data_IF_516033677879
#
_entry.id   IF_516033677879
#
_cell.length_a   1.000
_cell.length_b   1.000
_cell.length_c   1.000
_cell.angle_alpha   90.00
_cell.angle_beta   90.00
_cell.angle_gamma   90.00
#
_symmetry.space_group_name_H-M   'P 1'
#
loop_
_entity.id
_entity.type
_entity.pdbx_description
1 polymer ?
#
# COMPACT_ATOMS: atom_id res chain seq x y z
N UNK A 1 -37.15 15.00 -32.61
CA UNK A 1 -35.27 14.46 -32.18
C UNK A 1 -34.84 14.61 -31.12
N UNK A 2 -34.89 15.82 -30.52
CA UNK A 2 -34.34 16.09 -28.99
C UNK A 2 -34.45 14.73 -28.10
N UNK A 3 -35.69 14.47 -27.79
CA UNK A 3 -36.01 14.06 -26.71
C UNK A 3 -35.75 12.41 -26.92
N UNK A 4 -35.34 11.96 -28.25
CA UNK A 4 -34.79 10.26 -28.51
C UNK A 4 -33.53 10.83 -28.43
N UNK A 5 -32.35 11.47 -28.73
CA UNK A 5 -31.15 11.73 -27.96
C UNK A 5 -30.78 11.44 -26.18
N UNK A 6 -31.65 12.02 -25.88
CA UNK A 6 -31.75 12.50 -24.20
C UNK A 6 -31.81 11.00 -23.83
N UNK A 7 -32.96 10.15 -24.57
CA UNK A 7 -33.39 9.33 -23.63
C UNK A 7 -32.49 8.07 -24.17
N UNK A 8 -31.45 7.93 -25.51
CA UNK A 8 -30.28 7.07 -25.47
C UNK A 8 -29.74 7.12 -25.11
N UNK A 9 -29.18 8.24 -24.67
CA UNK A 9 -27.66 9.00 -23.73
C UNK A 9 -28.05 8.46 -22.15
N UNK A 10 -29.10 8.57 -21.44
CA UNK A 10 -29.38 8.44 -20.22
C UNK A 10 -29.73 6.83 -19.96
N UNK A 11 -30.02 6.02 -21.50
CA UNK A 11 -29.82 4.84 -21.16
C UNK A 11 -28.48 3.73 -21.34
N UNK A 12 -27.49 4.67 -22.36
CA UNK A 12 -25.92 4.19 -22.56
C UNK A 12 -25.77 4.67 -20.95
N UNK A 13 -25.75 5.38 -20.09
CA UNK A 13 -25.02 5.84 -18.69
C UNK A 13 -26.10 4.79 -18.08
N UNK A 14 -27.29 4.47 -17.81
CA UNK A 14 -27.36 3.35 -17.22
C UNK A 14 -26.84 1.92 -17.44
N UNK A 15 -26.70 1.58 -18.68
CA UNK A 15 -26.03 0.15 -19.02
C UNK A 15 -24.31 -0.16 -18.24
N UNK A 16 -23.57 1.32 -18.67
CA UNK A 16 -22.38 1.64 -18.56
C UNK A 16 -22.41 0.86 -16.63
N UNK A 17 -23.20 1.25 -16.20
CA UNK A 17 -23.36 1.48 -14.13
C UNK A 17 -23.55 -0.22 -14.23
N UNK A 18 -24.18 -0.82 -15.08
CA UNK A 18 -24.94 -2.10 -14.30
C UNK A 18 -24.05 -3.26 -15.02
N UNK A 19 -23.05 -2.96 -15.58
CA UNK A 19 -21.91 -4.06 -15.70
C UNK A 19 -20.74 -4.31 -14.56
N UNK A 20 -20.75 -3.11 -13.96
CA UNK A 20 -19.71 -3.91 -12.83
C UNK A 20 -20.18 -4.03 -11.32
N UNK A 21 -21.08 -4.30 -11.46
CA UNK A 21 -22.27 -4.86 -9.76
C UNK A 21 -22.13 -6.29 -9.41
N UNK A 22 -22.07 -6.59 -10.66
CA UNK A 22 -22.10 -8.21 -10.38
C UNK A 22 -21.08 -9.03 -10.67
N UNK A 23 -19.88 -8.24 -10.60
CA UNK A 23 -18.39 -8.66 -11.02
C UNK A 23 -18.12 -8.50 -9.45
N UNK A 24 -18.56 -7.40 -8.55
CA UNK A 24 -17.69 -7.24 -7.18
C UNK A 24 -18.00 -8.51 -5.70
N UNK A 25 -19.18 -9.11 -6.36
CA UNK A 25 -19.42 -9.74 -5.19
C UNK A 25 -18.33 -11.17 -5.27
N UNK A 26 -17.97 -11.82 -6.30
CA UNK A 26 -17.26 -12.82 -6.22
C UNK A 26 -15.69 -12.81 -5.80
N UNK A 27 -14.97 -11.57 -5.57
CA UNK A 27 -13.94 -11.43 -5.21
C UNK A 27 -14.30 -10.79 -3.79
N UNK A 28 -12.93 -11.50 -2.81
CA UNK A 28 -11.85 -11.09 -1.55
C UNK A 28 -11.05 -10.25 -1.82
N UNK A 29 -11.07 -8.86 -1.86
CA UNK A 29 -10.18 -7.67 -2.31
C UNK A 29 -9.54 -7.48 -1.12
N UNK A 30 -7.69 -8.12 -0.96
CA UNK A 30 -7.09 -7.97 0.36
C UNK A 30 -6.16 -7.06 -0.23
N UNK A 31 -6.02 -6.12 0.61
CA UNK A 31 -4.79 -5.06 0.32
C UNK A 31 -3.40 -5.74 1.60
N UNK A 32 -2.57 -5.13 0.95
CA UNK A 32 -0.99 -5.97 1.00
C UNK A 32 -0.03 -5.19 0.54
N UNK A 33 1.33 -5.31 1.02
CA UNK A 33 2.77 -4.55 0.38
C UNK A 33 2.63 -5.42 -0.86
N UNK A 34 2.84 -6.55 -0.91
CA UNK A 34 3.63 -7.56 -1.42
C UNK A 34 5.13 -7.82 -1.79
N UNK A 35 5.42 -7.09 -0.85
CA UNK A 35 7.26 -6.66 -0.70
C UNK A 35 7.77 -6.91 0.46
N UNK A 36 6.99 -7.90 1.73
CA UNK A 36 7.11 -7.98 2.86
C UNK A 36 7.49 -9.65 3.35
N UNK A 37 8.22 -10.34 2.60
CA UNK A 37 8.52 -11.32 2.74
C UNK A 37 9.03 -12.00 4.44
N UNK A 38 8.68 -12.76 5.13
CA UNK A 38 7.70 -14.26 5.01
C UNK A 38 6.14 -13.81 4.17
N UNK A 39 5.63 -12.41 4.58
CA UNK A 39 4.34 -12.13 5.32
C UNK A 39 3.77 -12.52 3.77
N UNK A 40 4.31 -11.33 2.96
CA UNK A 40 3.74 -11.22 1.81
C UNK A 40 4.77 -10.99 0.78
N UNK A 41 4.69 -11.47 -0.26
CA UNK A 41 5.89 -11.08 -1.53
C UNK A 41 5.18 -10.98 -2.70
N UNK A 42 5.57 -10.38 -4.64
CA UNK A 42 5.35 -10.59 -5.22
C UNK A 42 6.39 -11.63 -5.98
N UNK A 43 5.79 -12.55 -7.08
CA UNK A 43 6.55 -13.50 -8.13
C UNK A 43 5.45 -13.36 -9.29
N UNK A 44 5.90 -13.88 -10.22
CA UNK A 44 6.12 -14.36 -11.80
C UNK A 44 4.70 -15.25 -12.04
N UNK A 45 4.51 -16.07 -11.76
CA UNK A 45 3.69 -17.04 -12.00
C UNK A 45 2.61 -17.61 -10.31
N UNK A 46 1.78 -18.50 -10.71
CA UNK A 46 1.23 -19.02 -9.76
C UNK A 46 1.62 -20.47 -8.76
N UNK A 47 2.98 -20.66 -9.06
CA UNK A 47 3.31 -21.40 -8.37
C UNK A 47 3.06 -21.55 -6.54
N UNK A 48 3.11 -22.41 -5.91
CA UNK A 48 3.14 -23.03 -4.34
C UNK A 48 1.49 -22.07 -4.09
N UNK A 49 0.89 -21.83 -4.76
CA UNK A 49 -0.56 -21.28 -4.26
C UNK A 49 -0.56 -19.92 -4.27
N UNK A 50 0.33 -19.18 -5.39
CA UNK A 50 -0.01 -17.81 -5.03
C UNK A 50 -0.95 -17.25 -5.61
N UNK A 51 -1.57 -15.88 -5.35
CA UNK A 51 -2.86 -15.40 -5.57
C UNK A 51 -2.80 -14.57 -6.67
N UNK A 52 -3.53 -13.79 -7.21
CA UNK A 52 -3.41 -12.77 -8.32
C UNK A 52 -3.61 -11.62 -8.12
N UNK A 53 -2.23 -10.62 -8.63
CA UNK A 53 -2.41 -9.12 -7.59
C UNK A 53 -3.20 -8.34 -8.89
N UNK A 54 -4.11 -7.70 -8.55
CA UNK A 54 -5.02 -7.20 -9.15
C UNK A 54 -4.55 -6.04 -10.47
N UNK A 55 -5.21 -5.89 -11.45
CA UNK A 55 -4.26 -5.54 -12.62
C UNK A 55 -3.15 -5.79 -13.07
N UNK A 56 -2.50 -6.45 -12.77
CA UNK A 56 -1.28 -6.93 -13.03
C UNK A 56 -1.45 -8.43 -13.51
N UNK A 57 0.36 -8.56 -14.38
CA UNK A 57 0.39 -10.05 -14.66
C UNK A 57 0.87 -11.12 -13.66
N UNK A 58 1.17 -10.22 -12.58
CA UNK A 58 2.14 -10.72 -11.50
C UNK A 58 1.05 -11.45 -10.33
N UNK A 59 1.96 -12.01 -9.29
CA UNK A 59 0.82 -13.27 -8.25
C UNK A 59 1.55 -12.81 -7.16
N UNK A 60 0.57 -12.51 -5.67
CA UNK A 60 1.58 -12.58 -4.25
C UNK A 60 1.14 -14.18 -3.50
N UNK A 61 2.55 -14.18 -2.69
CA UNK A 61 2.45 -15.42 -2.39
C UNK A 61 3.09 -15.12 -0.71
N UNK A 62 3.08 -16.04 0.13
CA UNK A 62 3.18 -15.69 1.30
C UNK A 62 2.58 -16.27 2.42
N UNK A 63 2.90 -15.97 3.69
CA UNK A 63 1.76 -16.54 5.06
C UNK A 63 0.10 -15.46 4.86
N UNK A 64 0.80 -14.22 4.96
CA UNK A 64 -0.57 -13.60 4.75
C UNK A 64 -1.27 -13.99 3.72
N UNK A 65 -0.98 -14.25 2.44
CA UNK A 65 -1.94 -14.71 1.06
C UNK A 65 -2.08 -16.03 1.55
N UNK A 66 -1.33 -17.23 2.30
CA UNK A 66 -2.27 -18.43 2.69
C UNK A 66 -3.09 -18.13 3.68
N UNK A 67 -3.15 -17.33 4.58
CA UNK A 67 -4.72 -16.84 5.43
C UNK A 67 -5.46 -16.18 4.79
N UNK A 68 -5.14 -15.27 3.96
CA UNK A 68 -6.33 -14.82 2.86
C UNK A 68 -6.94 -15.78 2.01
N UNK A 69 -6.17 -17.05 1.59
CA UNK A 69 -7.07 -18.08 0.69
C UNK A 69 -8.03 -18.92 1.66
N UNK A 70 -7.51 -18.96 2.90
CA UNK A 70 -8.00 -20.10 3.77
C UNK A 70 -9.86 -18.96 4.56
N UNK A 71 -9.37 -17.81 4.74
CA UNK A 71 -10.32 -16.88 5.29
C UNK A 71 -11.77 -16.88 4.33
N UNK A 72 -11.10 -16.48 2.56
CA UNK A 72 -11.47 -16.10 1.31
C UNK A 72 -12.68 -17.68 0.84
N UNK A 73 -12.02 -18.73 0.95
CA UNK A 73 -12.85 -19.62 0.85
C UNK A 73 -13.93 -20.20 2.12
N UNK A 74 -13.91 -19.50 3.54
CA UNK A 74 -14.87 -19.68 4.13
C UNK A 74 -15.87 -19.04 4.20
N UNK A 75 -15.57 -17.55 3.68
CA UNK A 75 -16.53 -16.88 3.29
C UNK A 75 -17.09 -17.16 1.82
N UNK A 76 -16.55 -18.12 1.30
CA UNK A 76 -17.14 -18.67 -0.35
C UNK A 76 -17.08 -17.43 -0.83
N UNK A 77 -15.38 -17.11 -1.22
CA UNK A 77 -15.02 -16.02 -2.25
C UNK A 77 -13.82 -16.45 -2.57
N UNK A 78 -13.57 -15.81 -3.55
CA UNK A 78 -12.24 -15.90 -4.32
C UNK A 78 -11.15 -14.84 -4.11
N UNK A 79 -9.92 -15.01 -3.28
CA UNK A 79 -9.06 -14.18 -2.95
C UNK A 79 -8.41 -13.43 -4.53
N UNK A 80 -8.22 -11.94 -3.97
CA UNK A 80 -7.49 -11.01 -4.69
C UNK A 80 -6.52 -10.21 -4.56
N UNK A 81 -5.76 -10.67 -4.77
CA UNK A 81 -4.78 -8.99 -3.79
C UNK A 81 -4.46 -7.92 -4.64
N UNK A 82 -5.03 -6.72 -3.94
CA UNK A 82 -4.50 -5.19 -4.42
C UNK A 82 -3.23 -4.83 -3.57
N UNK A 83 -2.03 -4.32 -4.42
CA UNK A 83 -1.18 -4.11 -4.01
C UNK A 83 -1.13 -2.60 -3.64
N UNK A 84 -0.72 -2.65 -2.32
CA UNK A 84 -1.05 -1.36 -1.93
C UNK A 84 0.23 -0.45 -0.96
N UNK A 85 0.95 0.17 -1.01
CA UNK A 85 1.97 0.94 -0.20
C UNK A 85 1.35 0.79 1.20
N UNK A 86 1.82 0.76 2.91
CA UNK A 86 2.02 0.71 3.59
C UNK A 86 0.48 1.44 4.16
N UNK A 87 1.23 2.46 4.06
CA UNK A 87 0.13 3.90 4.57
C UNK A 87 -1.23 4.21 3.43
N UNK A 88 -0.82 3.62 2.56
CA UNK A 88 -2.47 3.59 1.70
C UNK A 88 -3.18 2.52 2.00
N UNK A 89 -3.26 1.35 2.97
CA UNK A 89 -3.86 0.19 3.34
C UNK A 89 -5.27 0.82 4.30
N UNK A 90 -4.59 1.50 5.10
CA UNK A 90 -5.89 2.02 5.80
C UNK A 90 -7.33 2.71 5.13
N UNK A 91 -6.43 3.74 4.62
CA UNK A 91 -7.25 4.34 3.24
C UNK A 91 -8.30 3.82 2.29
N UNK A 92 -7.35 2.72 2.08
CA UNK A 92 -7.57 2.02 0.93
C UNK A 92 -9.24 1.19 1.78
N UNK A 93 -9.26 0.54 3.17
CA UNK A 93 -10.00 -0.33 3.63
C UNK A 93 -11.49 0.80 3.76
N UNK A 94 -10.79 1.99 4.07
CA UNK A 94 -12.13 3.14 4.42
C UNK A 94 -12.83 3.53 3.43
N UNK A 95 -12.07 3.64 2.14
CA UNK A 95 -12.63 4.10 1.21
C UNK A 95 -13.59 2.49 0.29
N UNK A 96 -13.77 1.71 0.78
CA UNK A 96 -14.16 0.60 0.55
C UNK A 96 -12.81 0.48 -0.73
N UNK A 97 -12.19 0.48 -1.70
CA UNK A 97 -11.32 -0.32 -2.47
C UNK A 97 -10.94 -1.57 -2.15
N UNK A 98 -10.42 -2.18 -0.47
CA UNK A 98 -10.12 -3.23 -0.55
C UNK A 98 -11.40 -3.81 0.48
N UNK A 99 -11.78 -4.59 1.02
CA UNK A 99 -12.33 -5.39 1.67
C UNK A 99 -11.69 -5.70 2.97
N UNK A 100 -10.57 -6.28 3.36
CA UNK A 100 -9.53 -6.10 4.46
C UNK A 100 -8.20 -5.82 3.94
N UNK A 101 -7.59 -5.69 4.84
CA UNK A 101 -5.90 -5.83 5.22
C UNK A 101 -5.73 -6.86 6.15
N UNK A 102 -4.50 -7.82 4.95
CA UNK A 102 -3.88 -8.64 5.68
C UNK A 102 -2.61 -8.85 5.10
N UNK A 103 -1.58 -7.83 5.96
CA UNK A 103 -0.31 -7.14 5.81
C UNK A 103 -0.01 -7.43 6.76
N UNK A 104 0.34 -8.29 8.14
CA UNK A 104 1.48 -8.19 9.03
C UNK A 104 1.32 -6.99 9.43
N UNK A 105 0.17 -6.61 9.72
CA UNK A 105 -0.18 -5.70 10.48
C UNK A 105 -0.89 -5.83 12.03
N UNK A 106 -0.17 -4.88 12.94
CA UNK A 106 -0.37 -5.04 14.66
C UNK A 106 -1.50 -4.11 14.91
N UNK A 107 -2.43 -4.54 15.57
CA UNK A 107 -3.77 -3.92 16.34
C UNK A 107 -3.53 -3.18 17.32
N UNK A 108 -2.64 -1.78 16.75
CA UNK A 108 -2.20 -0.82 17.69
C UNK A 108 -3.52 0.01 18.25
N UNK A 109 -3.08 0.41 19.53
CA UNK A 109 -4.43 1.40 19.67
C UNK A 109 -4.55 2.59 18.97
N UNK A 110 -3.59 3.33 18.07
CA UNK A 110 -4.15 3.77 17.34
C UNK A 110 -4.93 3.57 16.42
N UNK A 111 -4.45 2.66 15.43
CA UNK A 111 -5.53 1.91 14.26
C UNK A 111 -6.53 1.35 14.83
N UNK A 112 -7.05 0.73 15.84
CA UNK A 112 -8.34 0.90 16.48
C UNK A 112 -9.39 1.64 16.32
N UNK A 113 -8.74 3.34 16.30
CA UNK A 113 -9.42 4.16 16.63
C UNK A 113 -10.19 4.65 14.94
N UNK A 114 -9.48 3.70 13.78
CA UNK A 114 -9.86 4.36 12.92
C UNK A 114 -10.61 2.67 12.37
N UNK A 115 -10.04 1.55 12.28
CA UNK A 115 -10.39 0.42 11.55
C UNK A 115 -10.84 -0.28 13.22
N UNK A 116 -11.76 -1.57 12.67
CA UNK A 116 -11.45 -2.71 13.38
C UNK A 116 -10.82 -4.25 13.09
N UNK A 117 -10.15 -4.75 14.01
CA UNK A 117 -9.28 -6.16 13.97
C UNK A 117 -10.01 -7.51 14.22
N UNK A 118 -9.65 -8.67 13.58
CA UNK A 118 -10.08 -9.93 13.77
C UNK A 118 -9.63 -10.25 15.21
N UNK A 119 -9.46 -11.21 15.51
CA UNK A 119 -8.61 -12.14 16.49
C UNK A 119 -6.95 -12.35 15.88
N UNK A 120 -5.71 -12.39 16.59
CA UNK A 120 -4.60 -11.93 16.02
C UNK A 120 -4.25 -13.78 14.75
N UNK A 121 -3.99 -13.76 14.56
CA UNK A 121 -3.69 -15.00 13.23
C UNK A 121 -2.36 -14.87 13.47
N UNK A 122 -1.13 -14.40 13.69
CA UNK A 122 0.00 -14.29 14.23
C UNK A 122 0.88 -13.58 15.34
N UNK A 123 1.56 -14.10 16.16
CA UNK A 123 2.44 -12.97 17.22
C UNK A 123 3.96 -13.31 16.69
N UNK A 124 4.54 -12.03 16.53
CA UNK A 124 6.21 -11.65 16.47
C UNK A 124 6.84 -11.12 17.16
N UNK A 125 8.04 -10.62 17.09
CA UNK A 125 9.21 -10.76 17.98
C UNK A 125 9.57 -9.31 17.32
N UNK A 126 10.10 -8.26 17.99
CA UNK A 126 10.89 -7.57 17.64
C UNK A 126 12.51 -7.75 17.66
N UNK A 127 13.38 -7.87 16.68
CA UNK A 127 14.53 -7.75 16.52
C UNK A 127 15.51 -6.96 15.59
N UNK A 128 16.68 -6.88 15.26
CA UNK A 128 17.61 -5.82 14.80
C UNK A 128 18.19 -7.09 13.65
N UNK A 129 17.98 -6.57 12.31
CA UNK A 129 18.96 -6.77 11.25
C UNK A 129 20.62 -5.97 11.43
N UNK A 130 21.25 -6.44 10.96
CA UNK A 130 22.79 -6.39 11.13
C UNK A 130 23.59 -6.70 9.87
N UNK A 131 24.92 -6.05 9.16
CA UNK A 131 25.73 -6.81 8.62
C UNK A 131 26.27 -7.98 9.64
N UNK A 132 26.41 -8.93 9.21
CA UNK A 132 27.20 -9.71 9.50
C UNK A 132 28.91 -9.50 10.17
N UNK A 133 29.46 -8.80 8.99
CA UNK A 133 30.75 -8.23 9.48
C UNK A 133 30.34 -6.79 10.66
N UNK A 134 29.84 -6.23 10.59
CA UNK A 134 29.90 -5.19 11.21
C UNK A 134 29.51 -5.34 12.66
N UNK A 135 30.20 -4.11 13.58
CA UNK A 135 30.25 -4.40 15.01
C UNK A 135 29.01 -5.06 16.01
N UNK A 136 27.75 -4.61 15.57
CA UNK A 136 27.04 -4.97 15.90
C UNK A 136 26.29 -6.89 15.85
N UNK A 137 26.75 -7.48 15.12
CA UNK A 137 27.06 -8.67 14.79
C UNK A 137 26.84 -9.38 15.73
N UNK A 138 27.34 -9.74 16.84
CA UNK A 138 27.44 -10.25 17.88
C UNK A 138 26.87 -9.50 19.45
N UNK A 139 25.84 -8.34 19.24
CA UNK A 139 25.40 -7.95 20.40
C UNK A 139 24.09 -9.17 20.89
N UNK A 140 24.38 -8.59 22.28
CA UNK A 140 23.87 -9.36 22.81
C UNK A 140 22.93 -8.67 23.98
N UNK A 141 22.65 -7.34 23.88
CA UNK A 141 21.68 -6.47 24.98
C UNK A 141 21.40 -5.09 23.86
N UNK A 142 20.50 -4.33 23.86
CA UNK A 142 20.10 -3.38 23.63
C UNK A 142 21.09 -1.95 23.81
N UNK A 143 22.36 -1.77 24.72
CA UNK A 143 23.27 -1.08 25.09
C UNK A 143 24.10 -2.00 23.90
N UNK A 144 24.17 -2.84 23.61
CA UNK A 144 25.68 -2.96 22.39
C UNK A 144 25.47 -1.96 21.06
N UNK A 145 24.00 -1.34 20.93
CA UNK A 145 23.98 -0.83 19.43
C UNK A 145 24.42 0.76 20.07
N UNK A 146 24.77 0.97 21.29
CA UNK A 146 25.58 2.83 21.27
C UNK A 146 25.65 3.19 20.45
N UNK A 147 25.62 4.56 19.74
CA UNK A 147 25.98 5.12 18.62
C UNK A 147 25.51 4.39 17.44
N UNK A 148 24.88 3.06 17.35
CA UNK A 148 24.46 2.71 15.51
C UNK A 148 23.82 3.95 15.82
N UNK A 149 23.56 3.54 13.73
CA UNK A 149 22.88 4.15 13.35
C UNK A 149 21.10 3.29 12.81
N UNK A 150 19.89 3.69 13.50
CA UNK A 150 19.28 2.58 13.21
C UNK A 150 17.73 3.50 12.83
N UNK A 151 17.23 2.61 11.88
CA UNK A 151 15.47 2.75 11.61
C UNK A 151 14.88 1.65 11.40
N UNK A 152 13.96 1.63 10.92
CA UNK A 152 12.75 0.99 10.93
C UNK A 152 11.55 1.54 9.90
N UNK A 153 10.65 1.05 9.19
CA UNK A 153 9.23 1.14 7.87
C UNK A 153 8.75 2.29 9.04
N UNK A 154 8.40 2.87 8.03
CA UNK A 154 7.80 4.14 8.67
C UNK A 154 6.10 4.08 8.93
N UNK A 155 5.37 4.35 9.92
CA UNK A 155 4.19 4.35 10.50
C UNK A 155 3.93 2.87 10.91
N UNK A 156 5.26 2.59 11.68
CA UNK A 156 4.99 1.34 12.67
C UNK A 156 5.50 1.55 13.90
N UNK A 157 5.04 0.38 14.89
CA UNK A 157 5.47 0.61 16.05
C UNK A 157 7.05 -0.11 16.30
N UNK A 158 7.51 -0.11 15.52
CA UNK A 158 8.89 -0.80 15.88
C UNK A 158 9.95 0.39 15.29
N UNK A 159 9.31 1.51 14.56
CA UNK A 159 10.37 3.01 14.64
C UNK A 159 10.01 3.17 16.08
N UNK A 160 8.96 3.09 16.97
CA UNK A 160 9.75 3.80 18.25
C UNK A 160 10.32 2.92 19.22
N UNK A 161 9.80 1.89 18.91
CA UNK A 161 11.07 1.10 19.69
C UNK A 161 12.71 1.34 19.50
N UNK A 162 12.96 2.10 18.37
CA UNK A 162 14.41 2.70 18.87
C UNK A 162 14.44 3.59 20.06
N UNK A 163 14.03 4.13 20.68
CA UNK A 163 14.33 4.80 21.43
C UNK A 163 14.52 4.00 23.06
N UNK A 164 14.02 2.63 22.76
CA UNK A 164 14.69 1.94 24.17
C UNK A 164 16.08 1.44 23.92
N UNK A 165 16.64 2.10 22.80
CA UNK A 165 18.39 1.68 22.44
C UNK A 165 19.07 2.77 23.02
N UNK A 166 19.94 2.84 24.10
CA UNK A 166 20.59 3.80 24.79
C UNK A 166 21.72 4.33 23.34
N UNK A 167 21.93 5.45 23.38
CA UNK A 167 22.94 6.15 22.68
C UNK A 167 22.96 6.01 20.87
N UNK A 168 21.25 5.40 20.54
CA UNK A 168 20.94 4.82 19.34
C UNK A 168 20.98 6.12 18.64
N UNK A 169 21.36 6.57 17.09
CA UNK A 169 20.95 7.57 16.51
C UNK A 169 19.68 6.99 15.66
N UNK A 170 18.56 7.73 15.83
CA UNK A 170 17.31 7.08 15.41
C UNK A 170 17.41 8.10 13.79
N UNK A 171 17.90 7.36 12.59
CA UNK A 171 17.82 7.83 11.62
C UNK A 171 16.14 7.62 11.34
N UNK A 172 16.06 8.55 10.17
CA UNK A 172 14.50 8.66 9.56
C UNK A 172 13.60 7.19 8.59
N UNK A 173 12.92 7.17 8.94
CA UNK A 173 11.87 5.77 8.31
C UNK A 173 12.06 5.38 7.15
N UNK A 174 11.85 4.21 6.67
CA UNK A 174 12.09 4.41 5.48
C UNK A 174 10.79 3.69 4.75
N UNK A 175 10.11 3.80 3.73
CA UNK A 175 9.26 3.23 3.01
C UNK A 175 8.64 2.04 3.12
N UNK A 176 9.83 1.07 2.91
CA UNK A 176 9.69 -0.48 2.74
C UNK A 176 11.02 -1.14 2.99
N UNK A 177 10.48 -2.58 3.15
CA UNK A 177 12.47 -3.57 3.52
C UNK A 177 13.04 -3.80 2.50
N UNK A 178 12.67 -3.58 1.45
CA UNK A 178 13.20 -3.16 0.35
C UNK A 178 14.63 -2.39 0.19
N UNK A 179 14.39 -1.25 0.76
CA UNK A 179 15.08 -0.09 0.99
C UNK A 179 15.76 -0.01 2.10
N UNK A 180 14.87 -0.58 3.58
CA UNK A 180 16.30 -0.35 4.43
C UNK A 180 17.26 -1.76 4.55
N UNK A 181 17.06 -2.98 3.51
CA UNK A 181 17.99 -3.84 3.15
C UNK A 181 19.38 -2.92 2.43
N UNK A 182 18.77 -2.31 1.36
CA UNK A 182 20.04 -1.95 0.42
C UNK A 182 20.81 -0.46 1.12
N UNK A 183 19.63 0.22 2.29
CA UNK A 183 21.02 1.34 3.13
C UNK A 183 21.92 0.63 4.28
N UNK A 184 21.11 -0.85 4.56
CA UNK A 184 22.20 -1.23 5.46
C UNK A 184 23.32 -2.09 4.78
N UNK A 185 23.04 -2.60 3.49
CA UNK A 185 24.08 -3.19 2.51
C UNK A 185 25.09 -2.32 2.54
N UNK A 186 24.74 -0.99 2.07
CA UNK A 186 25.47 0.60 1.65
C UNK A 186 25.99 0.92 3.05
N UNK A 187 25.57 0.65 4.18
CA UNK A 187 26.10 1.25 5.11
C UNK A 187 25.87 2.31 5.70
N UNK A 188 24.36 2.92 5.17
CA UNK A 188 23.81 4.19 5.59
C UNK A 188 23.25 4.57 6.97
N UNK A 189 23.46 2.87 6.83
CA UNK A 189 22.39 2.90 8.51
C UNK A 189 22.95 1.33 9.21
N UNK A 190 23.37 1.19 10.43
CA UNK A 190 24.00 0.20 11.01
C UNK A 190 23.24 -1.14 11.43
N UNK A 191 21.88 -0.76 11.71
CA UNK A 191 20.51 -1.77 11.86
C UNK A 191 19.51 -1.06 11.49
N UNK A 192 18.49 -1.71 11.45
CA UNK A 192 17.29 -1.30 11.26
C UNK A 192 16.23 -2.66 12.50
N UNK A 193 15.60 -1.59 12.95
CA UNK A 193 14.33 -2.81 13.58
C UNK A 193 12.95 -3.98 12.98
N UNK A 194 12.56 -4.55 13.32
CA UNK A 194 12.48 -6.05 12.55
C UNK A 194 11.40 -6.75 13.05
N UNK A 195 10.96 -7.60 12.66
CA UNK A 195 10.00 -8.13 13.30
C UNK A 195 10.89 -10.17 13.08
N UNK A 196 11.24 -11.05 14.03
CA UNK A 196 11.97 -12.03 13.63
C UNK A 196 11.66 -12.55 12.31
N UNK A 197 10.63 -12.95 11.95
CA UNK A 197 10.21 -13.83 10.50
C UNK A 197 11.22 -13.03 9.31
N UNK A 198 11.18 -11.77 9.60
CA UNK A 198 11.45 -10.78 8.32
C UNK A 198 12.60 -10.84 8.50
N UNK A 199 13.33 -10.39 9.53
CA UNK A 199 14.82 -10.82 10.14
C UNK A 199 15.46 -12.07 9.61
N UNK A 200 14.79 -13.32 10.18
CA UNK A 200 15.30 -14.58 9.44
C UNK A 200 15.11 -14.91 8.32
N UNK A 201 14.23 -14.01 7.43
CA UNK A 201 13.90 -14.12 6.07
C UNK A 201 15.28 -13.62 5.18
N UNK A 202 15.43 -12.12 5.48
CA UNK A 202 16.28 -11.42 5.36
C UNK A 202 17.90 -11.90 4.96
N UNK A 203 18.39 -12.07 6.45
CA UNK A 203 19.60 -13.28 6.51
C UNK A 203 19.39 -14.33 5.73
N UNK A 204 18.27 -15.55 4.96
CA UNK A 204 18.61 -16.31 4.49
C UNK A 204 18.61 -16.24 3.04
N UNK A 205 17.86 -14.97 2.78
CA UNK A 205 18.11 -14.65 1.10
C UNK A 205 19.78 -14.32 0.84
N UNK A 206 20.49 -12.93 2.12
CA UNK A 206 21.76 -12.53 1.72
C UNK A 206 22.45 -13.17 3.08
N UNK A 207 23.78 -13.48 2.70
CA UNK A 207 24.56 -13.86 3.47
C UNK A 207 25.42 -12.84 4.63
N UNK A 208 25.61 -11.63 3.80
CA UNK A 208 25.65 -10.68 4.08
C UNK A 208 25.44 -9.93 5.61
N UNK A 209 23.46 -10.39 5.80
CA UNK A 209 22.86 -9.49 6.82
C UNK A 209 23.11 -11.15 8.00
N UNK A 210 22.72 -10.48 9.09
CA UNK A 210 22.82 -11.32 10.10
C UNK A 210 21.57 -10.90 11.45
N UNK A 211 20.48 -11.96 11.41
CA UNK A 211 19.61 -11.85 12.85
C UNK A 211 20.19 -11.11 13.97
N UNK A 212 19.74 -10.53 14.88
CA UNK A 212 20.51 -9.55 16.15
C UNK A 212 19.26 -10.66 17.06
N UNK A 213 19.03 -11.27 17.98
CA UNK A 213 18.24 -11.25 18.88
C UNK A 213 18.91 -10.77 20.67
N UNK A 214 18.43 -10.07 20.99
CA UNK A 214 18.77 -9.65 22.20
C UNK A 214 17.91 -9.93 23.67
N UNK A 215 19.04 -10.14 25.13
CA UNK A 215 18.33 -10.32 26.13
C UNK A 215 18.75 -9.39 27.07
N UNK A 216 18.06 -8.29 28.20
CA UNK A 216 16.21 -8.67 27.51
C UNK A 216 16.11 -7.66 25.93
N UNK A 217 15.16 -8.65 25.89
CA UNK A 217 14.62 -7.69 24.22
C UNK A 217 14.04 -6.22 24.33
N UNK A 218 13.18 -6.21 23.40
CA UNK A 218 12.42 -4.37 23.76
C UNK A 218 11.17 -4.74 24.11
N UNK A 219 10.88 -4.03 25.32
CA UNK A 219 9.30 -3.93 26.08
C UNK A 219 8.27 -4.06 24.92
N UNK A 220 7.53 -4.42 24.28
CA UNK A 220 6.11 -4.13 23.87
C UNK A 220 5.27 -4.72 24.67
N UNK A 221 4.31 -3.99 23.97
CA UNK A 221 2.31 -4.06 24.60
C UNK A 221 2.04 -5.74 23.33
N UNK A 222 1.06 -6.54 24.51
CA UNK A 222 0.51 -7.65 23.59
C UNK A 222 0.05 -7.60 22.05
N UNK A 223 -0.75 -6.30 22.18
CA UNK A 223 -1.26 -6.08 21.30
C UNK A 223 -0.22 -5.45 20.25
N UNK A 224 1.39 -5.38 20.21
CA UNK A 224 2.17 -4.19 19.22
C UNK A 224 2.67 -5.74 18.64
N UNK A 225 2.85 -6.77 19.30
CA UNK A 225 3.38 -7.76 18.98
C UNK A 225 2.70 -8.81 18.23
N UNK A 226 1.10 -9.02 18.32
CA UNK A 226 0.32 -9.65 17.80
C UNK A 226 -0.39 -8.74 16.23
N UNK A 227 -0.24 -9.90 14.97
CA UNK A 227 -0.68 -9.37 13.62
C UNK A 227 -2.28 -9.85 13.55
N UNK A 228 -2.82 -8.97 12.88
CA UNK A 228 -4.51 -9.03 13.13
C UNK A 228 -4.86 -8.64 11.76
N UNK A 229 -6.22 -9.07 11.34
CA UNK A 229 -6.84 -8.81 10.07
C UNK A 229 -7.44 -7.52 10.37
N UNK A 230 -6.88 -6.65 9.67
CA UNK A 230 -7.97 -5.12 9.41
C UNK A 230 -9.17 -5.41 8.71
N UNK A 231 -10.12 -4.54 9.21
CA UNK A 231 -11.57 -4.49 8.93
C UNK A 231 -12.27 -3.09 8.91
N UNK A 232 -13.24 -2.64 8.58
CA UNK A 232 -13.84 -1.52 8.67
C UNK A 232 -14.71 -1.51 9.98
N UNK A 233 -15.65 -0.52 10.24
CA UNK A 233 -15.50 -1.02 11.91
C UNK A 233 -17.29 -1.26 11.85
N UNK A 234 -17.57 -1.64 10.89
CA UNK A 234 -19.34 -1.87 10.63
C UNK A 234 -18.84 -3.13 9.96
N UNK A 235 -17.98 -3.70 9.77
CA UNK A 235 -18.16 -5.10 9.13
C UNK A 235 -18.73 -6.27 9.65
N UNK A 236 -19.72 -6.81 9.34
CA UNK A 236 -19.99 -7.66 10.10
C UNK A 236 -19.30 -9.38 10.29
N UNK A 237 -18.71 -9.24 9.16
CA UNK A 237 -17.91 -11.05 9.21
C UNK A 237 -16.82 -10.97 10.14
N UNK A 238 -16.78 -10.11 11.07
CA UNK A 238 -15.73 -10.40 12.12
C UNK A 238 -15.62 -11.44 12.65
N UNK A 239 -17.15 -12.19 13.16
CA UNK A 239 -17.17 -13.34 14.15
C UNK A 239 -16.97 -14.68 13.24
N UNK A 240 -16.92 -14.28 11.78
CA UNK A 240 -16.52 -15.65 10.86
C UNK A 240 -15.02 -15.74 10.67
N UNK A 241 -14.76 -14.47 10.13
CA UNK A 241 -13.00 -14.98 10.21
C UNK A 241 -12.33 -15.07 11.36
N UNK A 242 -12.63 -14.36 12.60
CA UNK A 242 -12.33 -15.05 13.94
C UNK A 242 -12.37 -16.65 13.92
N UNK A 243 -13.82 -17.26 13.86
CA UNK A 243 -13.83 -18.34 13.81
C UNK A 243 -12.91 -19.26 12.57
N UNK A 244 -12.80 -18.66 11.14
CA UNK A 244 -11.65 -19.28 10.98
C UNK A 244 -9.87 -19.17 10.83
N UNK A 245 -9.82 -18.12 11.51
CA UNK A 245 -8.58 -17.90 12.24
C UNK A 245 -8.24 -19.19 13.15
N UNK A 246 -9.45 -19.49 14.51
CA UNK A 246 -9.56 -20.59 15.76
C UNK A 246 -9.04 -21.86 14.98
N UNK A 247 -9.30 -22.08 13.73
CA UNK A 247 -8.88 -23.02 13.02
C UNK A 247 -7.59 -23.75 12.72
N UNK A 248 -6.76 -22.61 12.52
CA UNK A 248 -5.69 -22.95 12.61
C UNK A 248 -4.82 -23.17 13.83
N UNK A 249 -3.73 -24.08 14.48
CA UNK A 249 -3.40 -24.38 15.41
C UNK A 249 -2.30 -23.54 15.48
N UNK A 250 -1.69 -23.37 16.61
CA UNK A 250 -0.32 -22.42 17.00
C UNK A 250 0.99 -23.67 15.96
N UNK A 251 0.83 -24.47 15.96
CA UNK A 251 1.42 -25.46 15.31
C UNK A 251 1.91 -25.09 13.77
N UNK A 252 0.57 -25.34 13.38
CA UNK A 252 0.08 -25.22 11.90
C UNK A 252 0.76 -24.02 11.72
N UNK A 253 0.53 -22.61 12.23
CA UNK A 253 1.05 -21.24 12.04
C UNK A 253 2.35 -21.71 11.91
N UNK A 254 2.82 -22.33 12.93
CA UNK A 254 4.48 -22.47 12.75
C UNK A 254 5.33 -23.02 11.56
N UNK A 255 4.52 -23.87 11.18
CA UNK A 255 4.60 -24.91 10.23
C UNK A 255 4.31 -23.87 8.65
N UNK A 256 3.50 -22.87 8.73
CA UNK A 256 3.16 -22.23 7.59
C UNK A 256 4.69 -21.06 8.02
N UNK A 257 4.74 -20.33 8.69
CA UNK A 257 5.68 -19.51 8.49
C UNK A 257 7.18 -19.81 8.17
N UNK A 258 7.66 -21.51 8.85
CA UNK A 258 8.86 -21.82 7.89
C UNK A 258 9.16 -22.34 6.76
N UNK A 259 7.62 -22.75 6.26
CA UNK A 259 7.39 -22.89 4.69
C UNK A 259 7.85 -21.66 4.06
N UNK A 260 7.09 -20.40 4.73
CA UNK A 260 7.07 -19.10 3.49
C UNK A 260 8.50 -18.85 3.55
N UNK A 261 9.06 -18.42 4.86
CA UNK A 261 10.66 -18.20 5.26
C UNK A 261 11.42 -19.15 4.16
N UNK A 262 11.31 -20.40 3.56
CA UNK A 262 12.32 -21.55 2.83
C UNK A 262 11.62 -21.52 1.45
N UNK A 263 10.41 -21.12 0.73
CA UNK A 263 9.43 -21.10 -0.68
C UNK A 263 9.80 -19.39 -0.98
N UNK A 264 9.56 -18.66 -0.03
CA UNK A 264 10.67 -17.37 -0.74
C UNK A 264 11.43 -16.97 -1.81
N UNK A 265 11.34 -16.38 -2.40
CA UNK A 265 12.26 -16.22 -3.90
C UNK A 265 13.10 -15.91 -3.12
N UNK A 266 14.82 -16.40 -3.89
CA UNK A 266 15.94 -15.61 -3.32
C UNK A 266 15.89 -14.27 -3.82
N UNK A 267 16.18 -13.26 -2.51
CA UNK A 267 16.63 -11.94 -3.28
C UNK A 267 17.47 -12.07 -4.65
N UNK A 268 17.23 -11.69 -5.63
CA UNK A 268 18.14 -11.54 -6.89
C UNK A 268 19.09 -10.78 -6.27
N UNK A 269 19.97 -11.58 -5.40
CA UNK A 269 21.50 -11.36 -5.45
C UNK A 269 21.91 -10.81 -6.60
N UNK A 270 22.00 -9.39 -6.52
CA UNK A 270 23.08 -8.90 -7.50
C UNK A 270 24.50 -9.25 -7.47
N UNK A 271 24.77 -10.82 -7.33
CA UNK A 271 25.98 -11.10 -7.94
C UNK A 271 26.33 -10.66 -8.93
N UNK A 272 27.42 -9.53 -9.12
CA UNK A 272 27.91 -9.14 -10.33
C UNK A 272 27.42 -9.28 -11.37
N UNK A 273 26.60 -9.26 -12.12
CA UNK A 273 26.41 -9.05 -13.50
C UNK A 273 27.16 -7.73 -13.64
N UNK A 274 28.56 -8.32 -14.14
CA UNK A 274 28.98 -7.02 -14.67
C UNK A 274 28.54 -6.33 -15.75
N UNK A 275 29.00 -5.11 -15.27
CA UNK A 275 28.75 -3.70 -16.07
C UNK A 275 27.32 -3.88 -17.08
N UNK A 276 26.39 -4.62 -17.03
CA UNK A 276 24.77 -4.23 -18.15
C UNK A 276 24.61 -2.71 -17.77
N UNK A 277 24.92 -1.98 -18.92
CA UNK A 277 24.89 -0.57 -19.53
C UNK A 277 23.57 -0.54 -19.10
N UNK A 278 23.55 0.80 -18.22
CA UNK A 278 22.24 1.72 -18.02
C UNK A 278 21.50 1.75 -18.86
N UNK A 279 21.71 1.67 -20.42
CA UNK A 279 20.88 1.31 -21.79
C UNK A 279 19.87 0.00 -21.68
N UNK A 280 21.29 -1.54 -21.59
CA UNK A 280 20.29 -2.69 -21.79
C UNK A 280 19.41 -2.91 -20.22
N UNK A 281 19.42 -2.61 -19.38
CA UNK A 281 18.81 -2.51 -18.07
C UNK A 281 17.55 -1.31 -18.15
N UNK A 282 17.52 -0.47 -18.91
CA UNK A 282 16.17 0.38 -19.52
C UNK A 282 15.71 -0.63 -20.34
N UNK A 283 16.63 -1.29 -21.66
CA UNK A 283 15.73 -2.02 -22.75
C UNK A 283 14.77 -3.12 -22.00
N UNK A 284 15.52 -3.97 -21.22
CA UNK A 284 14.94 -4.94 -20.37
C UNK A 284 13.57 -4.53 -19.65
N UNK A 285 13.85 -3.30 -19.00
CA UNK A 285 12.31 -2.99 -17.89
C UNK A 285 11.25 -2.72 -19.22
N UNK A 286 11.55 -2.05 -20.43
CA UNK A 286 10.83 -1.51 -21.20
C UNK A 286 10.13 -2.97 -22.13
N UNK A 287 10.93 -4.12 -22.05
CA UNK A 287 10.77 -5.59 -22.89
C UNK A 287 9.54 -6.19 -22.12
N UNK A 288 10.18 -6.28 -21.07
CA UNK A 288 9.01 -6.89 -19.61
C UNK A 288 8.05 -6.24 -19.11
N UNK A 289 8.17 -4.61 -19.45
CA UNK A 289 6.52 -3.96 -18.47
C UNK A 289 6.12 -3.21 -19.73
N UNK A 290 6.34 -3.24 -20.88
CA UNK A 290 5.85 -2.33 -22.00
C UNK A 290 4.09 -1.79 -22.10
N UNK A 291 3.15 -3.60 -21.92
CA UNK A 291 1.91 -3.28 -21.37
C UNK A 291 1.33 -2.68 -20.76
N UNK A 292 2.08 -2.67 -19.06
CA UNK A 292 1.70 -1.48 -17.93
C UNK A 292 1.83 -0.29 -18.51
N UNK A 293 3.00 0.33 -19.10
CA UNK A 293 3.50 1.42 -19.51
C UNK A 293 2.87 2.25 -20.44
N UNK A 294 2.43 1.27 -21.12
CA UNK A 294 1.45 1.98 -22.57
C UNK A 294 -0.01 2.02 -21.79
N UNK A 295 -0.19 0.83 -21.13
CA UNK A 295 -1.53 1.09 -20.48
C UNK A 295 -1.52 2.55 -19.50
N UNK A 296 -0.32 2.66 -18.50
CA UNK A 296 -0.56 3.92 -17.73
C UNK A 296 -0.30 5.07 -18.76
N UNK A 297 0.39 4.98 -19.74
CA UNK A 297 0.61 6.41 -20.67
C UNK A 297 -0.62 6.33 -21.35
N UNK A 298 -1.57 5.65 -21.88
CA UNK A 298 -3.13 5.93 -21.98
C UNK A 298 -4.02 6.17 -21.41
N UNK A 299 -3.79 5.67 -20.21
CA UNK A 299 -4.81 6.12 -19.14
C UNK A 299 -4.26 7.62 -18.58
N UNK A 300 -3.34 8.21 -18.75
CA UNK A 300 -2.96 9.27 -18.37
C UNK A 300 -3.63 10.11 -19.34
N UNK A 301 -3.32 10.35 -21.24
CA UNK A 301 -3.53 10.57 -22.05
C UNK A 301 -4.96 10.73 -21.82
N UNK A 302 -5.50 9.86 -21.65
CA UNK A 302 -6.91 9.75 -21.52
C UNK A 302 -7.65 10.86 -20.46
N UNK A 303 -6.87 11.04 -19.25
CA UNK A 303 -7.10 11.89 -18.23
C UNK A 303 -7.49 13.43 -18.68
N UNK A 304 -5.71 13.79 -19.43
CA UNK A 304 -5.38 14.86 -20.00
C UNK A 304 -6.37 15.25 -20.84
N UNK A 305 -6.54 14.73 -22.17
CA UNK A 305 -7.37 14.74 -23.52
C UNK A 305 -9.22 15.54 -22.40
N UNK A 306 -9.53 14.62 -22.23
CA UNK A 306 -10.72 14.22 -20.96
C UNK A 306 -10.86 15.84 -20.37
N UNK A 307 -10.02 16.19 -19.63
CA UNK A 307 -9.67 17.43 -18.59
C UNK A 307 -9.32 18.63 -19.17
N UNK A 308 -8.99 18.89 -20.16
CA UNK A 308 -8.90 19.67 -21.37
C UNK A 308 -9.98 19.99 -22.19
N UNK A 309 -10.82 18.83 -22.57
CA UNK A 309 -11.96 19.12 -22.95
C UNK A 309 -13.33 19.74 -22.21
N UNK A 310 -13.10 19.37 -20.83
CA UNK A 310 -14.10 20.00 -19.96
C UNK A 310 -13.67 21.10 -19.96
N UNK A 311 -12.34 21.17 -19.56
CA UNK A 311 -11.43 22.67 -18.82
C UNK A 311 -12.23 23.82 -19.96
N UNK A 312 -12.02 23.29 -21.34
CA UNK A 312 -12.35 24.04 -22.45
C UNK A 312 -13.66 24.80 -22.31
N UNK A 313 -14.24 23.44 -22.12
CA UNK A 313 -16.21 24.01 -22.08
C UNK A 313 -16.37 24.91 -20.82
N UNK A 314 -16.07 24.49 -20.13
CA UNK A 314 -16.40 25.41 -18.91
C UNK A 314 -15.87 26.94 -18.96
N UNK A 315 -14.56 27.25 -19.84
CA UNK A 315 -13.95 28.50 -20.07
C UNK A 315 -14.47 28.98 -21.41
N UNK A 316 -15.00 27.96 -21.81
CA UNK A 316 -15.92 28.85 -23.18
C UNK A 316 -17.32 29.62 -22.76
N UNK A 317 -18.50 28.80 -21.81
CA UNK A 317 -19.32 29.15 -21.16
C UNK A 317 -19.40 30.07 -20.35
N UNK A 318 -17.74 29.74 -19.73
CA UNK A 318 -17.52 31.45 -18.87
C UNK A 318 -17.33 32.68 -19.82
N UNK A 319 -16.32 32.79 -20.59
CA UNK A 319 -16.15 33.32 -21.81
C UNK A 319 -17.44 34.08 -22.18
N UNK A 320 -18.40 33.15 -22.54
CA UNK A 320 -19.70 33.58 -23.23
C UNK A 320 -20.04 34.67 -22.29
N UNK A 321 -20.76 33.86 -21.13
CA UNK A 321 -21.66 34.72 -19.74
C UNK A 321 -21.39 35.92 -19.70
N UNK A 322 -19.31 36.57 -19.46
CA UNK A 322 -18.71 37.35 -19.48
C UNK A 322 -19.23 38.65 -20.28
N UNK A 323 -19.30 38.30 -21.81
CA UNK A 323 -19.29 38.76 -23.02
C UNK A 323 -20.80 38.90 -23.51
N UNK A 324 -21.88 38.48 -22.58
CA UNK A 324 -23.13 38.92 -22.62
C UNK A 324 -23.59 40.20 -22.63
N UNK A 325 -24.63 40.96 -23.31
CA UNK A 325 -25.04 41.87 -23.39
C UNK A 325 -26.01 41.86 -21.53
N UNK A 326 -25.66 42.97 -20.37
CA UNK A 326 -26.64 42.97 -19.62
C UNK A 326 -28.15 42.98 -19.56
N UNK A 327 -28.78 42.53 -19.05
CA UNK A 327 -30.25 42.50 -19.57
C UNK A 327 -30.94 43.64 -18.39
N UNK A 328 -31.87 44.38 -19.77
CA UNK A 328 -32.55 45.70 -19.47
C UNK A 328 -33.94 44.95 -18.12
N UNK A 329 -34.21 43.53 -17.75
CA UNK A 329 -35.18 42.99 -17.10
C UNK A 329 -33.88 43.19 -15.53
N UNK A 330 -34.65 44.02 -14.47
CA UNK A 330 -33.96 44.23 -13.41
C UNK A 330 -33.89 42.91 -12.20
N UNK A 331 -33.86 41.89 -12.07
CA UNK A 331 -34.28 40.27 -11.71
C UNK A 331 -32.91 40.07 -12.40
N UNK A 332 -33.05 39.71 -14.13
CA UNK A 332 -31.97 38.88 -14.66
C UNK A 332 -30.72 39.88 -14.34
N UNK A 333 -30.61 41.48 -14.53
CA UNK A 333 -29.64 41.94 -14.10
C UNK A 333 -28.90 41.60 -13.12
N UNK A 334 -29.59 41.40 -11.75
CA UNK A 334 -29.02 41.48 -10.47
C UNK A 334 -28.55 40.21 -10.57
N UNK A 335 -29.37 39.08 -10.74
CA UNK A 335 -28.75 37.82 -11.05
C UNK A 335 -27.19 37.73 -12.20
N UNK A 336 -27.41 38.41 -13.14
CA UNK A 336 -25.93 38.78 -14.21
C UNK A 336 -24.81 38.45 -12.98
N UNK A 337 -25.04 39.98 -12.31
CA UNK A 337 -23.91 41.04 -11.61
C UNK A 337 -23.45 39.88 -10.64
N UNK A 338 -24.32 39.00 -9.72
CA UNK A 338 -24.53 38.11 -8.63
C UNK A 338 -23.44 37.02 -9.10
N UNK A 339 -23.58 36.01 -10.49
CA UNK A 339 -23.05 35.34 -11.11
C UNK A 339 -21.73 35.83 -11.50
N UNK A 340 -21.71 36.69 -12.23
CA UNK A 340 -20.35 37.47 -12.32
C UNK A 340 -19.39 37.62 -11.86
N UNK A 341 -19.79 38.25 -10.09
CA UNK A 341 -19.09 38.33 -8.81
C UNK A 341 -18.28 37.36 -8.56
N UNK A 342 -18.84 35.97 -8.60
CA UNK A 342 -18.93 35.19 -8.30
C UNK A 342 -18.05 34.31 -8.60
N UNK A 343 -17.93 33.76 -10.41
CA UNK A 343 -16.75 33.49 -11.58
C UNK A 343 -16.00 34.97 -11.36
N UNK A 344 -15.76 35.85 -10.69
CA UNK A 344 -14.95 36.58 -11.05
C UNK A 344 -13.81 36.25 -9.93
N UNK A 345 -14.56 35.75 -8.68
CA UNK A 345 -13.82 35.05 -7.32
C UNK A 345 -13.05 34.08 -7.66
N UNK A 346 -13.65 33.34 -7.99
CA UNK A 346 -13.63 31.73 -8.43
C UNK A 346 -12.44 31.91 -9.50
N UNK A 347 -11.84 32.34 -10.94
CA UNK A 347 -10.85 33.26 -11.77
C UNK A 347 -9.92 33.52 -10.61
N UNK A 348 -9.98 34.50 -9.81
CA UNK A 348 -8.68 35.41 -8.77
C UNK A 348 -8.33 33.97 -8.16
N UNK A 349 -8.74 32.91 -7.89
CA UNK A 349 -8.48 32.07 -6.38
C UNK A 349 -7.84 30.86 -7.73
N UNK A 350 -8.40 30.75 -8.78
CA UNK A 350 -7.32 29.65 -9.32
C UNK A 350 -6.19 29.92 -10.09
N UNK A 351 -6.28 31.49 -10.83
CA UNK A 351 -5.58 31.93 -11.15
C UNK A 351 -4.23 32.29 -10.37
N UNK A 352 -4.35 33.17 -8.89
CA UNK A 352 -3.71 33.44 -7.77
C UNK A 352 -3.14 32.18 -7.14
N UNK A 353 -3.61 31.28 -6.92
CA UNK A 353 -2.89 30.07 -6.18
C UNK A 353 -1.76 29.22 -7.64
N UNK A 354 -0.59 28.45 -6.93
CA UNK A 354 0.20 27.68 -7.30
C UNK A 354 -0.56 26.14 -7.96
N UNK A 355 -0.79 25.57 -8.72
CA UNK A 355 -1.19 24.64 -9.10
C UNK A 355 -1.04 23.23 -8.10
N UNK A 356 0.48 23.09 -7.29
CA UNK A 356 1.08 22.41 -5.89
C UNK A 356 0.13 22.92 -5.11
N UNK A 357 -0.44 24.09 -4.58
CA UNK A 357 -0.92 24.04 -3.45
C UNK A 357 -2.72 23.72 -3.74
N UNK A 358 -3.18 24.22 -4.93
CA UNK A 358 -4.29 23.41 -5.58
C UNK A 358 -4.76 22.09 -5.22
N UNK A 359 -3.88 21.36 -5.54
CA UNK A 359 -3.44 19.52 -5.61
C UNK A 359 -3.55 19.29 -4.65
N UNK A 360 -2.77 19.97 -2.90
CA UNK A 360 -2.55 19.94 -1.83
C UNK A 360 -3.75 19.72 -1.17
N UNK A 361 -5.18 20.85 -1.46
CA UNK A 361 -6.12 21.05 -0.68
C UNK A 361 -6.88 19.73 -1.43
N UNK A 362 -7.05 19.78 -2.51
CA UNK A 362 -8.02 18.29 -2.82
C UNK A 362 -7.79 17.18 -2.55
N UNK A 363 -6.30 16.92 -2.27
CA UNK A 363 -5.65 15.40 -1.48
C UNK A 363 -5.73 15.85 -0.40
#
# INVERSE_FOLDING_TARGET
>A
MRKIYLSIFTSLLLMLGLVNVAQADEYLRIGMEAAYAPFNWTQDDDSNGAVKIDGTNQYANGYDVQIAKKIAKNLGKEPLVVKTKWEGLVPALTSGKIDMIIAGMSPTAERKQEIAFSSSYYTSEPVLLVKKDSAYANAKSLDDFNGAKITSQQGVYLYDLIAQIPGAKKETAMGDFAQMRQALEAGVIDAYVSERPEALTAEAANSKFKMVQVEPGFKTGEEDTAIAIGLRKDDNRISQINASIETISKDDQVALMDRMIKEQPAEATTTEETSSSFFSQVAKILSENWQQLLRGAGITLLISIVGTIIGLIIGLAIGVFRTAPLSENKAIYGLQKLVGWILNVYIEIFRGTPMIVQSMVIY
#
